data_IF_982394199617
#
_entry.id   IF_982394199617
#
_cell.length_a   1.000
_cell.length_b   1.000
_cell.length_c   1.000
_cell.angle_alpha   90.00
_cell.angle_beta   90.00
_cell.angle_gamma   90.00
#
_symmetry.space_group_name_H-M   'P 1'
#
loop_
_entity.id
_entity.type
_entity.pdbx_description
1 polymer ?
#
# COMPACT_ATOMS: atom_id res chain seq x y z
N UNK A 1 3.30 -42.60 5.47
CA UNK A 1 4.02 -41.69 6.42
C UNK A 1 4.92 -40.21 5.46
N UNK A 2 4.61 -39.47 5.17
CA UNK A 2 4.87 -38.11 4.25
C UNK A 2 5.94 -38.21 5.11
N UNK A 3 7.14 -37.99 4.53
CA UNK A 3 8.76 -37.75 4.69
C UNK A 3 8.49 -36.70 4.30
N UNK A 4 8.73 -35.21 5.43
CA UNK A 4 9.11 -33.66 4.28
C UNK A 4 10.44 -33.70 4.45
N UNK A 5 11.05 -32.62 3.04
CA UNK A 5 12.09 -32.93 2.96
C UNK A 5 12.98 -32.10 3.98
N UNK A 6 14.57 -32.66 4.15
CA UNK A 6 15.26 -31.96 5.49
C UNK A 6 15.71 -30.44 4.78
N UNK A 7 15.30 -29.95 5.91
CA UNK A 7 15.46 -28.25 6.08
C UNK A 7 13.95 -27.59 6.11
N UNK A 8 12.87 -28.26 6.54
CA UNK A 8 11.30 -27.69 6.90
C UNK A 8 11.24 -27.71 8.14
N UNK A 9 12.01 -28.05 9.17
CA UNK A 9 11.80 -28.05 10.88
C UNK A 9 11.42 -26.72 10.75
N UNK A 10 10.08 -26.88 11.79
CA UNK A 10 9.44 -25.14 12.16
C UNK A 10 8.47 -25.13 11.34
N UNK A 11 8.25 -25.74 9.86
CA UNK A 11 7.15 -24.96 9.25
C UNK A 11 6.01 -25.92 9.75
N UNK A 12 4.97 -24.53 10.14
CA UNK A 12 3.53 -25.62 10.37
C UNK A 12 2.65 -25.35 9.19
N UNK A 13 1.87 -25.99 9.28
CA UNK A 13 0.71 -25.57 8.33
C UNK A 13 -0.14 -24.69 8.67
N UNK A 14 -0.36 -24.07 10.02
CA UNK A 14 -0.99 -22.62 10.23
C UNK A 14 -0.49 -21.63 9.50
N UNK A 15 1.40 -21.69 9.88
CA UNK A 15 2.36 -20.26 9.60
C UNK A 15 2.03 -20.25 7.91
N UNK A 16 2.12 -21.58 7.07
CA UNK A 16 2.09 -21.72 5.72
C UNK A 16 0.63 -20.84 5.23
N UNK A 17 -0.14 -21.36 5.94
CA UNK A 17 -2.09 -21.04 5.48
C UNK A 17 -1.85 -19.30 5.88
N UNK A 18 -1.76 -18.89 6.93
CA UNK A 18 -0.98 -17.19 7.00
C UNK A 18 -0.20 -16.81 6.18
N UNK A 19 1.19 -16.81 5.66
CA UNK A 19 1.78 -16.32 4.65
C UNK A 19 0.84 -16.74 3.38
N UNK A 20 0.18 -17.63 2.81
CA UNK A 20 -0.55 -17.43 1.15
C UNK A 20 -1.83 -16.64 1.67
N UNK A 21 -2.70 -16.75 2.96
CA UNK A 21 -3.58 -15.62 2.84
C UNK A 21 -3.27 -14.41 2.47
N UNK A 22 -1.76 -13.92 3.32
CA UNK A 22 -0.97 -12.43 3.54
C UNK A 22 -0.61 -12.35 2.18
N UNK A 23 -0.26 -13.29 1.50
CA UNK A 23 0.40 -12.90 0.34
C UNK A 23 1.88 -13.12 0.37
N UNK A 24 2.42 -13.37 1.33
CA UNK A 24 3.90 -13.34 2.27
C UNK A 24 4.43 -14.28 1.05
N UNK A 25 5.36 -13.38 -0.18
CA UNK A 25 6.46 -14.52 -0.78
C UNK A 25 7.32 -15.61 0.00
N UNK A 26 7.48 -15.52 1.40
CA UNK A 26 8.08 -16.64 2.36
C UNK A 26 7.15 -17.86 2.07
N UNK A 27 6.14 -17.53 1.92
CA UNK A 27 5.53 -19.29 1.76
C UNK A 27 5.47 -20.00 0.66
N UNK A 28 6.38 -19.37 -0.66
CA UNK A 28 7.10 -20.09 -1.28
C UNK A 28 8.41 -20.95 -1.38
N UNK A 29 9.08 -20.29 -0.04
CA UNK A 29 10.17 -21.07 0.81
C UNK A 29 9.87 -21.96 1.40
N UNK A 30 8.30 -22.14 1.64
CA UNK A 30 8.16 -23.43 2.40
C UNK A 30 7.58 -24.57 2.18
N UNK A 31 7.17 -24.67 0.87
CA UNK A 31 7.00 -25.75 -0.02
C UNK A 31 7.77 -26.27 -0.98
N UNK A 32 7.48 -27.22 -1.46
CA UNK A 32 8.48 -27.69 -2.67
C UNK A 32 8.23 -26.92 -3.99
N UNK A 33 8.51 -27.06 -5.09
CA UNK A 33 8.17 -26.31 -6.75
C UNK A 33 6.94 -27.19 -7.24
N UNK A 34 6.35 -28.37 -6.23
CA UNK A 34 5.39 -29.35 -7.05
C UNK A 34 4.14 -28.79 -6.46
N UNK A 35 4.12 -28.53 -4.77
CA UNK A 35 2.93 -27.81 -4.06
C UNK A 35 2.57 -26.01 -4.28
N UNK A 36 3.71 -25.83 -4.69
CA UNK A 36 3.59 -24.22 -5.22
C UNK A 36 3.01 -24.08 -6.08
N UNK A 37 2.97 -25.11 -7.53
CA UNK A 37 2.34 -24.86 -8.69
C UNK A 37 0.96 -25.56 -8.96
N UNK A 38 0.78 -26.43 -7.43
CA UNK A 38 -0.62 -26.59 -7.31
C UNK A 38 -1.38 -25.49 -6.37
N UNK A 39 -0.75 -24.68 -5.54
CA UNK A 39 -0.91 -23.80 -4.51
C UNK A 39 -1.79 -22.63 -5.62
N UNK A 40 -1.03 -22.37 -6.74
CA UNK A 40 -1.29 -21.24 -8.14
C UNK A 40 -2.45 -21.91 -8.91
N UNK A 41 -2.64 -22.90 -9.44
CA UNK A 41 -3.20 -23.83 -10.02
C UNK A 41 -4.49 -23.15 -9.30
N UNK A 42 -4.51 -23.51 -7.49
CA UNK A 42 -5.84 -23.51 -7.15
C UNK A 42 -6.17 -22.63 -6.81
N UNK A 43 -5.31 -21.69 -7.14
CA UNK A 43 -5.31 -19.99 -7.04
C UNK A 43 -5.76 -19.56 -5.40
N UNK A 44 -4.47 -20.20 -4.64
CA UNK A 44 -4.33 -20.04 -3.16
C UNK A 44 -3.13 -19.72 -2.99
N UNK A 45 -2.63 -19.47 -4.54
CA UNK A 45 -1.33 -18.20 -4.28
C UNK A 45 -1.28 -17.33 -5.44
N UNK A 46 -1.29 -16.38 -5.47
CA UNK A 46 -1.42 -15.45 -6.49
C UNK A 46 0.17 -14.10 -6.36
N UNK A 47 0.93 -14.76 -7.81
CA UNK A 47 2.22 -14.57 -7.82
C UNK A 47 1.89 -13.18 -8.24
N UNK A 48 0.85 -12.44 -8.78
CA UNK A 48 0.89 -11.33 -9.43
C UNK A 48 0.71 -10.53 -8.78
N UNK A 49 0.07 -10.70 -7.59
CA UNK A 49 -0.98 -9.65 -6.41
C UNK A 49 0.13 -9.35 -5.40
N UNK A 50 0.30 -8.52 -5.39
CA UNK A 50 0.76 -7.56 -3.72
C UNK A 50 -0.86 -7.24 -3.05
N UNK A 51 -1.50 -7.94 -2.03
CA UNK A 51 -2.70 -7.81 -1.37
C UNK A 51 -2.85 -7.31 -0.25
N UNK A 52 -1.61 -6.82 0.20
CA UNK A 52 -1.50 -6.24 1.61
C UNK A 52 -0.46 -5.18 1.78
N UNK A 53 -0.20 -4.17 1.94
CA UNK A 53 0.47 -3.18 2.25
C UNK A 53 1.07 -3.40 3.97
N UNK A 54 1.67 -4.14 3.97
CA UNK A 54 1.85 -4.85 5.82
C UNK A 54 3.62 -5.14 5.25
N UNK A 55 4.36 -5.70 6.51
CA UNK A 55 5.89 -5.96 6.51
C UNK A 55 6.41 -5.48 5.64
N UNK A 56 7.22 -6.15 4.47
CA UNK A 56 8.41 -6.02 3.49
C UNK A 56 7.24 -4.82 2.96
N UNK A 57 6.20 -4.64 2.52
CA UNK A 57 5.20 -3.81 1.19
C UNK A 57 4.28 -2.90 2.05
N UNK A 58 4.50 -2.62 3.41
CA UNK A 58 4.32 -1.65 4.22
C UNK A 58 4.45 0.37 3.65
N UNK A 59 5.83 0.22 2.91
CA UNK A 59 6.14 1.71 2.06
C UNK A 59 4.43 1.74 1.04
N UNK A 60 4.16 0.96 0.89
CA UNK A 60 3.21 1.28 0.02
C UNK A 60 1.83 2.11 0.50
N UNK A 61 1.78 1.82 1.74
CA UNK A 61 0.35 2.51 2.56
C UNK A 61 0.67 4.06 2.94
N UNK A 62 -0.12 4.87 3.39
CA UNK A 62 -0.23 5.99 3.52
C UNK A 62 0.21 6.22 5.09
N UNK A 63 0.24 5.00 5.86
CA UNK A 63 0.48 5.17 7.18
C UNK A 63 2.38 4.58 7.29
N UNK A 64 3.07 4.32 6.29
CA UNK A 64 4.61 4.04 6.28
C UNK A 64 4.98 5.54 6.59
N UNK A 65 6.01 5.59 7.41
CA UNK A 65 6.57 6.92 7.68
C UNK A 65 7.67 7.40 6.98
N UNK A 66 7.16 8.40 6.20
CA UNK A 66 7.77 8.41 4.75
C UNK A 66 7.46 9.86 4.42
N UNK A 67 8.72 11.54 5.14
CA UNK A 67 8.35 12.86 4.39
C UNK A 67 7.86 12.60 3.15
N UNK A 68 6.92 13.75 3.38
CA UNK A 68 6.04 14.14 1.83
C UNK A 68 6.17 15.81 2.19
N UNK A 69 6.43 16.58 0.67
CA UNK A 69 6.14 17.90 1.00
C UNK A 69 5.15 17.86 -0.10
N UNK A 70 4.14 18.84 0.41
CA UNK A 70 3.14 18.89 -0.44
C UNK A 70 2.26 20.66 -0.01
N UNK A 71 1.99 21.05 -0.64
CA UNK A 71 1.52 22.39 -0.89
C UNK A 71 2.04 23.23 0.08
N UNK A 72 3.52 23.65 0.02
CA UNK A 72 4.74 23.84 0.68
C UNK A 72 4.36 23.68 2.16
N UNK A 73 3.98 22.50 2.67
CA UNK A 73 4.09 22.07 4.28
C UNK A 73 4.53 20.74 4.08
N UNK A 74 5.38 20.29 4.80
CA UNK A 74 6.33 19.12 4.88
C UNK A 74 5.59 18.20 6.07
N UNK A 75 4.91 17.22 5.80
CA UNK A 75 3.98 16.19 6.31
C UNK A 75 5.23 15.10 6.81
N UNK A 76 4.96 14.28 7.89
CA UNK A 76 5.49 13.26 8.34
C UNK A 76 5.39 11.75 7.55
N UNK A 77 4.26 12.58 6.88
CA UNK A 77 3.74 10.82 5.76
C UNK A 77 2.77 11.15 5.08
N UNK A 78 1.94 10.06 4.32
CA UNK A 78 1.05 10.66 3.49
C UNK A 78 -0.31 11.03 3.93
N UNK A 79 -0.60 10.02 4.91
CA UNK A 79 -1.81 10.26 5.41
C UNK A 79 -1.77 11.17 5.92
N UNK A 80 -1.13 11.88 6.95
CA UNK A 80 -1.03 12.81 7.20
C UNK A 80 -1.21 14.75 6.23
N UNK A 81 -0.78 14.07 5.03
CA UNK A 81 -0.53 15.40 3.93
C UNK A 81 -2.08 15.20 3.89
N UNK A 82 -2.64 13.94 3.15
CA UNK A 82 -3.87 13.51 2.57
C UNK A 82 -5.09 14.36 3.62
N UNK A 83 -5.18 13.84 4.71
CA UNK A 83 -6.00 14.53 5.60
C UNK A 83 -6.13 16.00 5.91
N UNK A 84 -4.95 16.24 6.32
CA UNK A 84 -4.45 17.71 5.53
C UNK A 84 -5.80 18.90 4.76
N UNK A 85 -5.51 17.96 3.34
CA UNK A 85 -6.01 18.83 2.28
C UNK A 85 -7.88 18.46 2.72
N UNK A 86 -8.29 17.45 3.58
CA UNK A 86 -9.54 17.83 4.11
C UNK A 86 -9.82 19.73 4.62
N UNK A 87 -8.83 20.48 4.67
CA UNK A 87 -9.02 21.65 5.21
C UNK A 87 -8.92 22.51 4.72
N UNK A 88 -9.80 24.06 4.42
CA UNK A 88 -9.05 25.22 3.45
C UNK A 88 -8.36 26.21 4.04
N UNK A 89 -8.22 26.01 4.95
CA UNK A 89 -7.79 26.72 5.70
C UNK A 89 -6.20 26.18 5.42
N UNK A 90 -5.10 27.03 5.40
CA UNK A 90 -3.79 26.84 5.73
C UNK A 90 -3.24 26.26 6.79
N UNK A 91 -3.65 27.20 7.77
CA UNK A 91 -3.16 27.61 9.21
C UNK A 91 -3.45 26.02 9.86
N UNK A 92 -4.62 25.61 9.80
CA UNK A 92 -5.24 24.24 9.43
C UNK A 92 -4.54 23.07 9.20
N UNK A 93 -4.13 23.17 7.73
CA UNK A 93 -3.24 22.33 7.58
C UNK A 93 -1.89 21.84 8.27
N UNK A 94 -1.24 23.24 9.23
CA UNK A 94 -0.15 23.30 9.03
C UNK A 94 -0.22 21.99 11.09
N UNK A 95 -1.50 21.88 11.23
CA UNK A 95 -2.19 20.74 12.44
C UNK A 95 -1.55 19.47 12.55
N UNK A 96 -1.76 19.09 11.07
CA UNK A 96 -1.25 17.54 10.39
C UNK A 96 0.42 17.14 10.11
N UNK A 97 1.12 18.33 10.33
CA UNK A 97 2.62 18.34 9.65
C UNK A 97 3.00 17.10 10.16
N UNK A 98 3.32 17.24 11.72
CA UNK A 98 4.35 16.25 12.52
C UNK A 98 3.33 15.14 13.20
N UNK A 99 2.35 14.69 12.74
CA UNK A 99 1.41 14.01 12.66
C UNK A 99 1.72 12.62 12.60
N UNK A 100 1.93 11.52 13.96
CA UNK A 100 1.60 10.43 13.40
C UNK A 100 0.41 9.71 12.98
N UNK A 101 0.46 9.15 11.97
CA UNK A 101 -0.72 8.68 10.56
C UNK A 101 -2.27 8.46 11.23
N UNK A 102 -2.34 7.20 12.43
CA UNK A 102 -3.43 7.36 12.90
C UNK A 102 -3.67 8.38 13.94
N UNK A 103 -2.98 9.07 14.56
CA UNK A 103 -3.81 11.34 14.95
C UNK A 103 -3.54 11.42 13.70
N UNK A 104 -3.48 11.57 12.75
CA UNK A 104 -4.12 12.54 12.02
C UNK A 104 -4.82 12.32 11.25
N UNK A 105 -5.41 10.81 10.91
CA UNK A 105 -6.41 10.21 10.54
C UNK A 105 -7.67 10.40 11.68
N UNK A 106 -7.52 10.61 12.90
CA UNK A 106 -8.29 10.64 13.71
C UNK A 106 -8.93 12.22 13.76
N UNK A 107 -7.36 13.37 13.34
CA UNK A 107 -8.02 14.55 13.94
C UNK A 107 -9.05 15.10 12.29
N UNK A 108 -8.15 14.65 11.49
CA UNK A 108 -9.36 14.04 9.92
C UNK A 108 -10.63 14.08 9.86
N UNK A 109 -10.71 13.33 10.92
CA UNK A 109 -12.08 12.59 11.24
C UNK A 109 -12.82 13.78 11.64
N UNK A 110 -12.78 15.01 12.46
CA UNK A 110 -13.33 15.85 13.08
C UNK A 110 -12.99 17.65 12.57
N UNK A 111 -11.98 17.82 11.31
CA UNK A 111 -11.99 18.97 10.98
C UNK A 111 -13.17 19.02 10.24
N UNK A 112 -13.97 20.32 9.98
CA UNK A 112 -15.12 21.12 8.89
C UNK A 112 -14.08 20.31 7.51
N UNK A 113 -15.23 19.78 6.67
CA UNK A 113 -14.63 19.05 5.34
C UNK A 113 -14.51 20.67 4.55
N UNK A 114 -14.10 20.53 3.60
CA UNK A 114 -14.20 21.45 2.58
C UNK A 114 -15.21 21.02 1.55
N UNK A 115 -15.72 21.67 1.00
CA UNK A 115 -17.13 20.99 -0.16
C UNK A 115 -17.04 20.70 -1.16
N UNK A 116 -15.99 20.66 -1.78
CA UNK A 116 -15.56 20.05 -3.11
C UNK A 116 -14.76 18.62 -2.79
N UNK A 117 -14.27 18.12 -1.69
CA UNK A 117 -14.19 16.93 -0.90
C UNK A 117 -14.73 15.63 -1.58
N UNK A 118 -15.50 15.31 -1.79
CA UNK A 118 -15.73 14.39 -3.10
C UNK A 118 -15.25 14.27 -4.37
N UNK A 119 -15.17 15.47 -5.25
CA UNK A 119 -14.78 15.51 -6.46
C UNK A 119 -12.93 15.83 -6.13
N UNK A 120 -12.46 16.26 -4.85
CA UNK A 120 -10.64 16.43 -5.39
C UNK A 120 -10.17 15.35 -4.89
N UNK A 121 -11.00 14.82 -3.78
CA UNK A 121 -10.13 13.30 -2.94
C UNK A 121 -8.97 12.55 -3.20
N UNK A 122 -9.47 11.74 -4.81
CA UNK A 122 -8.70 11.03 -5.95
C UNK A 122 -7.61 11.65 -6.31
N UNK A 123 -7.86 13.02 -6.43
CA UNK A 123 -6.70 13.83 -7.37
C UNK A 123 -5.73 14.19 -6.30
N UNK A 124 -6.32 14.47 -5.20
CA UNK A 124 -5.32 14.93 -3.92
C UNK A 124 -4.66 13.73 -3.59
N UNK A 125 -4.81 12.76 -3.14
CA UNK A 125 -4.12 11.36 -3.39
C UNK A 125 -3.29 10.90 -4.24
N UNK A 126 -3.68 10.56 -5.51
CA UNK A 126 -2.82 10.69 -6.75
C UNK A 126 -1.41 11.80 -6.09
N UNK A 127 -1.92 13.10 -6.01
CA UNK A 127 -0.20 13.68 -6.18
C UNK A 127 0.43 13.49 -4.98
N UNK A 128 -0.17 13.56 -3.69
CA UNK A 128 0.17 12.95 -2.27
C UNK A 128 1.58 11.74 -2.70
N UNK A 129 0.75 10.53 -3.14
CA UNK A 129 1.75 9.42 -3.43
C UNK A 129 2.52 9.71 -4.41
N UNK A 130 2.22 10.70 -5.53
CA UNK A 130 3.80 10.83 -6.50
C UNK A 130 4.80 11.48 -5.95
N UNK A 131 3.95 12.86 -4.75
CA UNK A 131 5.51 13.62 -4.04
C UNK A 131 5.74 12.24 -3.44
N UNK A 132 5.26 11.41 -2.17
CA UNK A 132 6.02 10.56 -1.46
C UNK A 132 7.17 10.15 -2.35
N UNK A 133 7.09 9.34 -3.41
CA UNK A 133 7.68 8.25 -4.40
C UNK A 133 8.42 9.07 -5.14
N UNK A 134 8.32 10.65 -5.53
CA UNK A 134 9.29 11.01 -6.43
C UNK A 134 10.58 11.48 -5.08
N UNK A 135 9.84 12.27 -4.08
CA UNK A 135 11.08 12.71 -2.89
C UNK A 135 11.25 11.56 -2.02
N UNK A 136 11.33 10.60 -2.20
CA UNK A 136 12.37 9.37 -1.64
C UNK A 136 12.97 8.31 -2.38
N UNK A 137 13.43 8.32 -3.32
CA UNK A 137 14.48 7.46 -3.87
C UNK A 137 13.59 6.07 -3.66
N UNK A 138 14.71 5.55 -2.40
CA UNK A 138 14.51 4.61 -2.32
C UNK A 138 13.47 3.52 -2.04
N UNK A 139 12.39 4.79 -1.95
CA UNK A 139 10.69 4.18 -2.04
C UNK A 139 10.67 3.87 -3.58
N UNK A 140 10.72 5.11 -4.20
CA UNK A 140 10.80 4.82 -5.96
C UNK A 140 11.04 3.48 -6.48
N UNK A 141 12.40 3.02 -6.20
CA UNK A 141 12.88 1.85 -6.26
C UNK A 141 12.27 0.87 -6.12
N UNK A 142 11.84 0.68 -4.69
CA UNK A 142 11.05 -0.28 -4.00
C UNK A 142 9.76 -0.56 -4.70
N UNK A 143 9.19 0.34 -5.27
CA UNK A 143 7.81 0.95 -6.01
C UNK A 143 8.16 -0.32 -7.30
N UNK A 144 9.18 0.30 -7.78
CA UNK A 144 9.54 -0.36 -9.65
C UNK A 144 9.98 -1.66 -9.49
N UNK A 145 10.50 -1.90 -8.21
CA UNK A 145 10.79 -3.31 -8.23
C UNK A 145 9.81 -4.27 -8.09
N UNK A 146 8.61 -3.71 -7.57
CA UNK A 146 7.11 -4.70 -7.68
C UNK A 146 6.79 -5.26 -9.21
N UNK A 147 7.27 -4.56 -10.12
CA UNK A 147 7.54 -4.91 -11.63
C UNK A 147 5.83 -4.90 -12.20
N UNK A 148 5.43 -5.84 -12.62
CA UNK A 148 3.95 -5.93 -13.09
C UNK A 148 3.03 -6.13 -12.19
N UNK A 149 3.40 -6.29 -10.96
CA UNK A 149 1.82 -7.05 -10.14
C UNK A 149 1.45 -5.96 -9.82
N UNK A 150 0.03 -6.23 -9.79
CA UNK A 150 -0.98 -5.60 -8.93
C UNK A 150 -1.22 -5.41 -7.68
N UNK A 151 -1.39 -4.63 -7.52
CA UNK A 151 -1.36 -3.31 -6.20
C UNK A 151 -2.69 -3.21 -5.51
N UNK A 152 -2.49 -4.31 -4.50
CA UNK A 152 -4.11 -3.89 -3.44
C UNK A 152 -4.32 -4.04 -2.57
N UNK A 153 -4.87 -2.82 -1.65
CA UNK A 153 -4.84 -2.78 -0.40
C UNK A 153 -5.73 -3.26 0.19
N UNK A 154 -5.45 -4.01 0.73
CA UNK A 154 -6.53 -5.19 1.35
C UNK A 154 -6.76 -4.51 2.92
N UNK A 155 -7.98 -4.71 3.27
CA UNK A 155 -8.20 -3.95 4.56
C UNK A 155 -9.27 -4.63 5.58
N UNK A 156 -9.02 -5.02 6.65
CA UNK A 156 -10.23 -5.53 7.32
C UNK A 156 -11.08 -4.56 8.15
N UNK A 157 -11.23 -3.91 7.81
CA UNK A 157 -11.78 -2.43 8.48
C UNK A 157 -12.78 -2.00 7.87
N UNK A 158 -13.19 -2.42 6.58
CA UNK A 158 -14.38 -1.75 5.88
C UNK A 158 -14.86 -0.47 4.91
N UNK A 159 -13.12 -0.77 4.85
CA UNK A 159 -12.67 0.91 3.33
C UNK A 159 -13.14 0.22 2.27
N UNK A 160 -13.84 0.40 1.80
CA UNK A 160 -14.33 0.09 0.57
C UNK A 160 -13.92 0.92 -0.58
N UNK A 161 -13.29 2.42 -0.71
CA UNK A 161 -12.84 3.16 -1.23
C UNK A 161 -11.53 3.28 -1.67
N UNK A 162 -10.68 3.38 -0.71
CA UNK A 162 -9.48 3.42 -0.88
C UNK A 162 -8.53 2.08 -1.10
N UNK A 163 -9.49 0.91 -0.43
CA UNK A 163 -8.83 -0.58 -0.57
C UNK A 163 -9.99 -1.64 -1.12
N UNK A 164 -9.82 -2.73 -0.60
CA UNK A 164 -10.55 -3.70 -0.75
C UNK A 164 -10.81 -4.38 0.52
N UNK A 165 -12.36 -4.75 0.73
CA UNK A 165 -12.12 -5.09 2.44
C UNK A 165 -12.24 -6.88 1.86
N UNK A 166 -11.09 -7.29 2.85
CA UNK A 166 -10.44 -9.25 2.48
C UNK A 166 -11.28 -10.39 2.84
N UNK A 167 -12.29 -9.86 3.56
CA UNK A 167 -13.40 -10.89 4.21
C UNK A 167 -14.74 -10.95 3.21
N UNK A 168 -15.24 -9.86 2.50
CA UNK A 168 -15.94 -9.52 1.16
C UNK A 168 -15.49 -9.48 -0.34
N UNK A 169 -14.35 -9.35 -0.52
CA UNK A 169 -13.89 -8.45 -1.98
C UNK A 169 -14.49 -7.78 -1.89
N UNK A 170 -14.86 -6.90 -1.87
CA UNK A 170 -15.29 -5.82 -1.99
C UNK A 170 -14.70 -4.30 -1.28
N UNK A 171 -14.95 -3.46 -3.09
CA UNK A 171 -14.12 -2.07 -3.00
C UNK A 171 -13.44 -2.23 -4.62
N UNK A 172 -13.15 -0.52 -4.12
CA UNK A 172 -12.95 0.36 -5.67
C UNK A 172 -11.03 0.27 -5.49
N UNK A 173 -10.02 -0.18 -4.96
CA UNK A 173 -9.23 -0.73 -4.51
C UNK A 173 -8.00 1.24 -5.36
N UNK A 174 -9.06 2.21 -4.69
CA UNK A 174 -8.59 3.50 -5.40
C UNK A 174 -6.66 3.64 -5.04
N UNK A 175 -6.49 3.31 -3.60
CA UNK A 175 -4.78 3.34 -3.60
C UNK A 175 -3.91 2.82 -4.13
N UNK A 176 -4.54 1.07 -4.45
CA UNK A 176 -3.45 0.58 -5.64
C UNK A 176 -3.57 1.10 -6.97
N UNK A 177 -4.76 1.17 -7.40
CA UNK A 177 -4.78 2.08 -8.69
C UNK A 177 -3.71 2.97 -9.10
N UNK A 178 -4.02 4.06 -7.84
CA UNK A 178 -3.00 4.94 -7.77
C UNK A 178 -1.85 4.46 -7.74
N UNK A 179 -0.99 3.91 -6.78
CA UNK A 179 0.29 3.26 -6.53
C UNK A 179 0.93 2.49 -7.99
N UNK A 180 0.20 1.65 -8.72
CA UNK A 180 0.33 1.77 -10.12
C UNK A 180 0.44 2.09 -11.30
N UNK A 181 0.06 3.70 -11.32
CA UNK A 181 -0.10 4.44 -12.00
C UNK A 181 1.57 5.42 -11.92
N UNK A 182 1.32 5.89 -10.12
CA UNK A 182 2.60 6.34 -9.90
C UNK A 182 3.79 5.36 -10.59
N UNK A 183 3.53 4.33 -10.58
CA UNK A 183 3.99 3.14 -10.43
C UNK A 183 4.83 3.62 -11.98
N UNK A 184 4.33 3.44 -12.97
CA UNK A 184 4.16 4.25 -14.61
C UNK A 184 4.82 4.40 -15.25
N UNK A 185 4.47 5.91 -14.40
CA UNK A 185 5.10 7.31 -14.72
C UNK A 185 6.31 7.15 -13.96
N UNK A 186 7.12 6.85 -13.15
CA UNK A 186 8.24 6.42 -12.69
C UNK A 186 9.35 5.83 -13.56
N UNK A 187 8.72 4.98 -14.52
CA UNK A 187 9.34 3.63 -15.32
C UNK A 187 9.47 4.40 -16.49
N UNK A 188 8.50 5.58 -16.95
CA UNK A 188 8.42 6.48 -18.04
C UNK A 188 9.51 7.16 -18.05
N UNK A 189 9.79 8.28 -16.80
CA UNK A 189 10.52 8.94 -16.45
C UNK A 189 12.21 8.51 -16.53
N UNK A 190 12.42 7.15 -16.15
CA UNK A 190 13.62 6.77 -16.16
C UNK A 190 13.95 6.70 -17.40
N UNK A 191 13.53 5.94 -18.62
CA UNK A 191 13.34 6.06 -19.79
C UNK A 191 14.06 6.86 -20.91
N UNK A 192 13.73 8.32 -20.05
CA UNK A 192 14.10 9.99 -20.70
C UNK A 192 15.00 10.30 -20.29
N UNK A 193 15.25 10.09 -19.17
CA UNK A 193 16.70 10.40 -18.27
C UNK A 193 18.21 9.93 -18.54
N UNK A 194 17.53 8.85 -19.66
CA UNK A 194 19.15 8.06 -20.15
C UNK A 194 19.50 8.42 -21.09
#
# INVERSE_FOLDING_TARGET
>A
SFQMPDGTEGISSSRLRRCLRDHDEQARDMVTEEVWEILVEKGYADLDCISRFTGRYAFLGNFYDAPVEFGGIRYRNSEAAFQAQKCEDEEKRLWFAGLAPGRAKSLGGRVRLREDWEEVKTGLMLEIVRAKFTQNPELAEKLLATGGKRLVEGTAWNDTCWGIDIHTGKGENRLGKILMQVRDELKENQYFSS
#
